data_IF_482735115187
#
_entry.id   IF_482735115187
#
_cell.length_a   1.000
_cell.length_b   1.000
_cell.length_c   1.000
_cell.angle_alpha   90.00
_cell.angle_beta   90.00
_cell.angle_gamma   90.00
#
_symmetry.space_group_name_H-M   'P 1'
#
loop_
_entity.id
_entity.type
_entity.pdbx_description
1 polymer ?
#
# COMPACT_ATOMS: atom_id res chain seq x y z
N UNK A 1 -5.10 -17.42 -15.45
CA UNK A 1 -5.27 -17.07 -17.22
C UNK A 1 -3.79 -17.32 -17.61
N UNK A 2 -3.76 -18.13 -18.72
CA UNK A 2 -1.93 -18.61 -19.17
C UNK A 2 -1.85 -17.80 -20.48
N UNK A 3 -0.91 -17.13 -20.82
CA UNK A 3 -0.66 -16.48 -22.13
C UNK A 3 0.71 -16.57 -22.36
N UNK A 4 0.58 -17.05 -23.56
CA UNK A 4 2.15 -17.26 -24.43
C UNK A 4 3.08 -16.12 -24.09
N UNK A 5 4.29 -16.72 -24.00
CA UNK A 5 5.96 -15.76 -24.05
C UNK A 5 6.16 -14.98 -25.23
N UNK A 6 5.57 -15.53 -26.48
CA UNK A 6 6.05 -15.34 -27.76
C UNK A 6 4.71 -13.85 -28.06
N UNK A 7 3.93 -13.73 -26.92
CA UNK A 7 2.75 -12.55 -27.35
C UNK A 7 3.09 -11.16 -25.99
N UNK A 8 4.02 -10.79 -26.03
CA UNK A 8 4.39 -9.82 -24.89
C UNK A 8 3.88 -9.02 -25.40
N UNK A 9 3.40 -8.35 -25.95
CA UNK A 9 1.80 -7.26 -25.54
C UNK A 9 0.90 -7.99 -25.30
N UNK A 10 0.55 -9.30 -25.41
CA UNK A 10 -0.94 -9.67 -24.46
C UNK A 10 -0.28 -9.64 -22.99
N UNK A 11 0.89 -10.50 -23.12
CA UNK A 11 1.23 -10.06 -21.67
C UNK A 11 1.37 -8.39 -20.79
N UNK A 12 1.72 -7.56 -21.74
CA UNK A 12 1.45 -6.35 -20.83
C UNK A 12 0.02 -5.50 -20.64
N UNK A 13 -0.49 -5.77 -21.96
CA UNK A 13 -2.12 -5.67 -21.83
C UNK A 13 -2.37 -6.50 -20.86
N UNK A 14 -2.24 -7.55 -20.40
CA UNK A 14 -3.33 -8.20 -19.50
C UNK A 14 -2.64 -7.52 -17.64
N UNK A 15 -1.32 -7.52 -17.82
CA UNK A 15 -0.88 -6.55 -16.81
C UNK A 15 -1.66 -5.02 -16.31
N UNK A 16 -1.49 -4.36 -17.55
CA UNK A 16 -2.58 -3.28 -17.41
C UNK A 16 -3.56 -3.02 -16.87
N UNK A 17 -4.57 -4.30 -17.33
CA UNK A 17 -5.76 -4.60 -16.26
C UNK A 17 -5.78 -5.45 -14.77
N UNK A 18 -4.62 -5.10 -14.10
CA UNK A 18 -4.25 -5.86 -13.10
C UNK A 18 -4.34 -7.62 -13.14
N UNK A 19 -3.80 -7.93 -14.14
CA UNK A 19 -3.32 -9.07 -13.78
C UNK A 19 -1.42 -9.05 -13.31
N UNK A 20 -1.40 -9.93 -12.82
CA UNK A 20 0.12 -10.12 -12.45
C UNK A 20 0.68 -11.59 -12.94
N UNK A 21 2.46 -11.33 -13.29
CA UNK A 21 2.59 -12.91 -13.51
C UNK A 21 3.11 -13.73 -12.06
N UNK A 22 2.35 -14.85 -12.15
CA UNK A 22 2.61 -16.00 -10.72
C UNK A 22 3.24 -16.97 -11.19
N UNK A 23 4.09 -17.51 -12.69
CA UNK A 23 4.84 -18.16 -12.66
C UNK A 23 5.06 -18.26 -13.94
N UNK A 24 5.69 -19.05 -14.65
CA UNK A 24 6.11 -19.33 -16.20
C UNK A 24 6.68 -20.72 -16.32
N UNK A 25 6.16 -20.98 -17.36
CA UNK A 25 5.77 -22.62 -17.55
C UNK A 25 5.94 -23.25 -18.63
N UNK A 26 7.26 -23.70 -19.35
CA UNK A 26 7.69 -24.03 -21.09
C UNK A 26 7.56 -22.47 -21.69
N UNK A 27 6.72 -22.41 -22.72
CA UNK A 27 6.10 -21.28 -23.42
C UNK A 27 5.23 -20.11 -23.05
N UNK A 28 4.71 -20.54 -21.73
CA UNK A 28 3.71 -19.90 -21.16
C UNK A 28 3.85 -18.98 -20.19
N UNK A 29 3.39 -18.01 -19.74
CA UNK A 29 3.28 -17.29 -18.45
C UNK A 29 1.86 -17.49 -17.93
N UNK A 30 1.53 -17.81 -16.61
CA UNK A 30 0.72 -17.78 -15.77
C UNK A 30 0.12 -16.73 -15.09
N UNK A 31 -0.75 -15.64 -15.90
CA UNK A 31 -0.84 -14.25 -14.96
C UNK A 31 -2.18 -14.58 -14.01
N UNK A 32 -2.04 -13.79 -13.10
CA UNK A 32 -3.08 -14.25 -11.72
C UNK A 32 -3.92 -12.43 -11.62
N UNK A 33 -5.39 -12.48 -11.75
CA UNK A 33 -5.56 -11.32 -10.72
C UNK A 33 -5.82 -11.02 -9.69
N UNK A 34 -4.82 -10.62 -8.74
CA UNK A 34 -5.25 -10.87 -7.16
C UNK A 34 -6.51 -10.11 -7.04
N UNK A 35 -7.33 -10.86 -6.33
CA UNK A 35 -8.71 -9.67 -5.73
C UNK A 35 -8.54 -8.95 -4.85
N UNK A 36 -8.96 -7.68 -4.97
CA UNK A 36 -8.74 -7.01 -3.13
C UNK A 36 -9.82 -7.36 -1.93
N UNK A 37 -9.29 -7.30 -0.69
CA UNK A 37 -10.37 -7.29 0.09
C UNK A 37 -10.63 -5.75 0.28
N UNK A 38 -12.42 -5.74 0.15
CA UNK A 38 -13.37 -4.63 0.23
C UNK A 38 -13.61 -3.87 1.58
N UNK A 39 -13.08 -3.40 2.00
CA UNK A 39 -13.34 -2.77 3.68
C UNK A 39 -14.25 -1.27 3.25
N UNK A 40 -15.45 -1.30 3.82
CA UNK A 40 -16.22 0.39 4.03
C UNK A 40 -15.66 0.21 5.20
N UNK A 41 -15.09 2.29 5.36
CA UNK A 41 -14.80 2.86 6.61
C UNK A 41 -15.73 4.17 6.37
N UNK A 42 -17.11 3.96 7.53
CA UNK A 42 -17.97 5.01 7.50
C UNK A 42 -17.55 6.29 7.73
N UNK A 43 -16.84 6.36 8.24
CA UNK A 43 -15.82 7.70 9.44
C UNK A 43 -14.55 7.43 9.38
N UNK A 44 -14.33 8.37 9.62
CA UNK A 44 -12.23 9.19 9.66
C UNK A 44 -12.00 7.94 10.83
N UNK A 45 -12.76 7.10 11.97
CA UNK A 45 -12.61 6.44 12.90
C UNK A 45 -12.18 4.85 12.60
N UNK A 46 -13.24 4.53 11.79
CA UNK A 46 -13.38 3.37 11.07
C UNK A 46 -12.24 3.21 9.99
N UNK A 47 -11.50 4.10 8.97
CA UNK A 47 -10.17 4.73 8.93
C UNK A 47 -9.23 4.60 9.68
N UNK A 48 -8.89 4.84 10.78
CA UNK A 48 -7.58 4.85 11.42
C UNK A 48 -7.93 2.99 12.19
N UNK A 49 -8.95 2.48 12.63
CA UNK A 49 -9.34 1.26 12.95
C UNK A 49 -8.67 0.56 11.72
N UNK A 50 -9.28 0.77 10.60
CA UNK A 50 -8.66 -0.38 9.59
C UNK A 50 -6.85 -0.13 9.41
N UNK A 51 -6.67 1.13 9.41
CA UNK A 51 -5.20 1.15 10.15
C UNK A 51 -4.16 0.44 10.87
N UNK A 52 -5.17 0.56 11.90
CA UNK A 52 -4.68 -0.15 13.11
C UNK A 52 -4.42 -1.67 13.20
N UNK A 53 -5.13 -1.86 12.49
CA UNK A 53 -5.75 -3.24 12.26
C UNK A 53 -4.48 -4.19 11.61
N UNK A 54 -4.41 -3.44 10.22
CA UNK A 54 -3.31 -3.58 9.05
C UNK A 54 -1.66 -3.99 9.96
N UNK A 55 -1.58 -3.03 10.66
CA UNK A 55 -0.42 -2.96 11.29
C UNK A 55 0.35 -4.07 11.93
N UNK A 56 -0.99 -4.89 12.33
CA UNK A 56 -1.00 -6.14 13.32
C UNK A 56 -0.55 -7.37 12.18
N UNK A 57 -0.24 -7.20 11.17
CA UNK A 57 0.32 -7.98 10.02
C UNK A 57 1.21 -8.08 9.25
N UNK A 58 1.95 -7.01 9.68
CA UNK A 58 3.01 -6.00 9.18
C UNK A 58 4.64 -6.72 10.21
N UNK A 59 5.95 -6.65 9.02
CA UNK A 59 7.11 -6.83 9.51
C UNK A 59 7.63 -5.87 8.91
N UNK A 60 9.01 -4.91 9.64
CA UNK A 60 10.07 -4.64 9.15
C UNK A 60 9.82 -5.01 7.18
N UNK A 61 10.80 -3.94 6.56
CA UNK A 61 10.80 -4.48 5.35
C UNK A 61 9.52 -4.12 4.74
N UNK A 62 8.62 -4.31 5.21
CA UNK A 62 7.23 -3.99 4.06
C UNK A 62 6.67 -2.67 3.89
N UNK A 63 6.50 -2.44 2.70
CA UNK A 63 5.94 -1.83 1.74
C UNK A 63 3.93 -1.74 1.47
N UNK A 64 3.57 -0.23 1.54
CA UNK A 64 2.56 0.08 1.57
C UNK A 64 2.38 1.50 0.63
N UNK A 65 1.74 1.16 -0.41
CA UNK A 65 1.39 1.74 -1.63
C UNK A 65 0.11 2.46 -1.86
N UNK A 66 -0.05 3.90 -1.20
CA UNK A 66 -1.66 4.08 -1.10
C UNK A 66 -1.85 5.03 -1.83
N UNK A 67 -3.07 5.16 -2.68
CA UNK A 67 -3.94 5.55 -3.70
C UNK A 67 -5.27 6.34 -3.69
N UNK A 68 -5.33 7.25 -4.66
CA UNK A 68 -6.94 7.84 -4.18
C UNK A 68 -6.78 9.24 -4.23
N UNK A 69 -7.77 10.12 -5.17
CA UNK A 69 -8.40 11.52 -4.71
C UNK A 69 -7.85 12.16 -3.56
N UNK A 70 -7.53 13.30 -3.66
CA UNK A 70 -7.44 14.45 -2.97
C UNK A 70 -7.69 14.20 -1.47
N UNK A 71 -7.62 14.25 -0.59
CA UNK A 71 -8.64 13.83 0.72
C UNK A 71 -8.87 13.02 0.78
N UNK A 72 -8.96 11.73 -0.23
CA UNK A 72 -9.98 10.14 0.24
C UNK A 72 -9.74 9.39 1.35
N UNK A 73 -8.37 10.08 2.19
CA UNK A 73 -8.06 9.53 3.46
C UNK A 73 -6.82 8.98 3.70
N UNK A 74 -5.99 9.04 2.70
CA UNK A 74 -4.69 8.35 2.59
C UNK A 74 -4.07 8.56 4.19
N UNK A 75 -4.05 10.06 4.33
CA UNK A 75 -3.36 10.26 5.36
C UNK A 75 -3.91 9.80 7.14
N UNK A 76 -5.24 9.91 6.90
CA UNK A 76 -6.31 8.97 8.61
C UNK A 76 -5.73 7.44 8.24
N UNK A 77 -6.15 7.36 6.89
CA UNK A 77 -5.47 5.34 7.20
C UNK A 77 -3.62 5.31 8.07
N UNK A 78 -3.32 6.50 7.66
CA UNK A 78 -1.33 6.44 8.10
C UNK A 78 -1.04 6.91 9.37
N UNK A 79 -2.75 7.98 9.95
CA UNK A 79 -2.30 7.93 11.37
C UNK A 79 -3.03 6.54 12.43
N UNK A 80 -3.75 6.01 11.68
CA UNK A 80 -4.51 4.32 12.38
C UNK A 80 -3.02 3.73 11.81
N UNK A 81 -2.44 3.27 11.03
CA UNK A 81 -1.15 2.56 10.93
C UNK A 81 -0.08 2.87 12.03
N UNK A 82 0.10 4.08 12.32
CA UNK A 82 1.25 4.42 13.07
C UNK A 82 1.00 4.08 14.41
N UNK A 83 -0.37 4.69 15.02
CA UNK A 83 -1.42 4.06 16.03
C UNK A 83 -0.82 2.45 16.23
N UNK A 84 -0.93 1.67 15.20
CA UNK A 84 -1.09 0.08 15.03
C UNK A 84 0.24 -0.17 15.34
N UNK A 85 1.64 0.26 14.83
CA UNK A 85 2.61 0.22 14.85
C UNK A 85 3.79 1.09 16.11
N UNK A 86 2.51 1.88 16.96
CA UNK A 86 3.21 2.15 18.37
C UNK A 86 3.97 3.49 17.96
N UNK A 87 4.32 4.23 17.00
CA UNK A 87 5.04 5.01 16.57
C UNK A 87 4.93 5.94 17.78
N UNK A 88 6.15 7.55 17.84
CA UNK A 88 5.86 8.55 18.69
C UNK A 88 5.31 9.66 17.79
N UNK A 89 4.96 10.47 18.35
CA UNK A 89 4.31 11.73 18.15
C UNK A 89 3.05 11.66 17.00
N UNK A 90 2.71 12.98 16.97
CA UNK A 90 1.51 12.91 15.42
C UNK A 90 1.84 12.22 14.17
N UNK A 91 1.10 11.54 13.45
CA UNK A 91 1.26 11.23 12.20
C UNK A 91 0.68 12.65 11.37
N UNK A 92 1.04 13.45 10.63
CA UNK A 92 1.06 14.27 9.74
C UNK A 92 0.98 14.40 8.59
N UNK A 93 0.17 14.38 7.43
CA UNK A 93 1.06 14.59 6.14
C UNK A 93 2.89 15.44 5.79
N UNK A 94 3.47 14.48 5.37
CA UNK A 94 4.69 15.07 5.08
C UNK A 94 4.79 15.91 3.66
N UNK A 95 3.77 16.51 3.24
CA UNK A 95 3.87 17.29 1.82
C UNK A 95 4.53 18.34 1.78
N UNK A 96 5.59 19.32 2.54
CA UNK A 96 6.40 19.87 2.09
C UNK A 96 7.58 19.40 2.63
N UNK A 97 7.89 18.09 3.07
CA UNK A 97 9.39 17.75 3.62
C UNK A 97 9.39 16.33 2.67
N UNK A 98 8.50 15.57 2.06
CA UNK A 98 8.03 14.61 1.22
C UNK A 98 8.27 13.35 1.59
N UNK A 99 9.22 13.13 2.96
CA UNK A 99 9.27 12.19 4.02
C UNK A 99 8.88 12.09 5.19
N UNK A 100 8.51 11.26 6.19
CA UNK A 100 9.11 11.38 7.73
C UNK A 100 9.43 10.31 8.18
N UNK A 101 10.24 10.20 9.09
CA UNK A 101 10.22 8.80 9.67
C UNK A 101 9.82 9.19 11.04
N UNK A 102 8.44 8.04 11.60
CA UNK A 102 8.42 8.05 13.00
C UNK A 102 8.51 6.39 13.53
N UNK A 103 9.62 7.28 14.84
CA UNK A 103 10.37 5.87 15.50
C UNK A 103 9.30 5.21 16.38
N UNK A 104 9.69 3.73 16.07
CA UNK A 104 8.52 3.00 17.31
C UNK A 104 9.23 3.50 19.00
N UNK A 105 7.78 3.48 19.06
CA UNK A 105 8.33 3.23 21.15
C UNK A 105 8.29 2.21 21.74
N UNK A 106 8.12 0.55 21.18
CA UNK A 106 8.38 -0.71 21.47
C UNK A 106 9.10 -1.49 21.17
N UNK A 107 10.43 -1.24 20.28
CA UNK A 107 11.53 -1.61 19.32
C UNK A 107 10.64 -2.46 18.37
N UNK A 108 9.13 -2.42 17.96
CA UNK A 108 8.83 -3.08 16.42
C UNK A 108 9.29 -1.55 15.32
N UNK A 109 9.07 -2.02 14.12
CA UNK A 109 9.21 -1.34 13.38
C UNK A 109 9.21 0.23 13.31
N UNK A 110 9.74 1.25 12.70
CA UNK A 110 9.57 2.26 12.82
C UNK A 110 8.58 2.74 11.32
N UNK A 111 8.06 3.99 11.37
CA UNK A 111 6.75 3.94 10.31
C UNK A 111 7.74 5.08 9.09
N UNK A 112 7.75 5.14 8.03
CA UNK A 112 8.25 6.18 6.88
C UNK A 112 7.18 6.24 5.89
N UNK A 113 6.97 7.55 6.23
CA UNK A 113 5.52 7.92 5.88
C UNK A 113 6.12 8.63 4.86
N UNK A 114 5.96 8.69 3.32
CA UNK A 114 6.21 9.14 1.83
C UNK A 114 4.90 9.86 1.26
N UNK A 115 4.88 11.19 1.11
CA UNK A 115 4.15 11.73 0.25
C UNK A 115 4.61 11.91 -1.24
N UNK A 116 4.44 10.80 -2.26
CA UNK A 116 5.08 11.00 -3.70
C UNK A 116 3.99 11.97 -4.44
N UNK A 117 3.01 12.41 -4.19
CA UNK A 117 1.76 14.01 -5.07
C UNK A 117 3.40 14.72 -5.71
N UNK A 118 4.11 14.92 -4.99
CA UNK A 118 5.22 16.26 -5.59
C UNK A 118 6.66 15.53 -6.39
N UNK A 119 6.57 13.95 -5.94
CA UNK A 119 7.73 13.47 -7.19
C UNK A 119 7.19 12.87 -8.25
N UNK A 120 8.08 13.51 -9.22
CA UNK A 120 7.55 13.59 -10.83
C UNK A 120 8.42 11.97 -11.43
N UNK A 121 9.12 11.71 -10.20
CA UNK A 121 9.98 10.61 -11.21
C UNK A 121 10.13 9.38 -9.77
N UNK A 122 10.49 7.77 -10.70
CA UNK A 122 11.25 7.09 -9.09
C UNK A 122 12.56 7.45 -8.68
N UNK A 123 13.34 8.11 -9.73
CA UNK A 123 14.65 8.86 -9.16
C UNK A 123 14.27 9.35 -8.27
N UNK A 124 13.71 10.56 -8.40
CA UNK A 124 13.11 11.56 -7.10
C UNK A 124 12.95 10.51 -5.89
N UNK A 125 12.38 9.29 -5.80
CA UNK A 125 11.63 8.73 -4.90
C UNK A 125 13.03 7.92 -3.98
N UNK A 126 14.37 7.31 -4.76
CA UNK A 126 15.39 6.88 -4.65
C UNK A 126 16.23 7.87 -4.11
N UNK A 127 16.23 9.18 -4.35
CA UNK A 127 17.00 10.03 -3.78
C UNK A 127 16.28 10.65 -2.11
N UNK A 128 15.29 10.15 -2.19
CA UNK A 128 15.02 10.52 -0.28
C UNK A 128 15.96 9.20 0.30
N UNK A 129 16.90 8.49 -0.17
CA UNK A 129 17.53 7.75 0.78
C UNK A 129 16.89 6.76 2.09
N UNK A 130 15.37 6.47 0.98
CA UNK A 130 14.93 5.30 2.10
C UNK A 130 15.62 4.31 2.22
N UNK A 131 16.34 3.77 1.25
CA UNK A 131 16.98 2.12 1.26
C UNK A 131 17.77 1.88 2.50
N UNK A 132 18.31 2.70 3.29
CA UNK A 132 18.89 2.87 4.56
C UNK A 132 17.79 2.36 5.51
N UNK A 133 16.36 2.36 5.42
CA UNK A 133 15.03 2.56 6.21
C UNK A 133 14.42 0.91 5.77
N UNK A 134 14.34 0.93 4.55
CA UNK A 134 13.60 0.39 4.07
C UNK A 134 13.73 -1.37 4.38
N UNK A 135 14.54 -1.45 5.08
CA UNK A 135 14.86 -3.29 5.45
C UNK A 135 14.43 -3.17 7.07
N UNK A 136 14.04 -2.21 7.89
CA UNK A 136 14.25 -2.20 8.86
C UNK A 136 12.44 -1.17 9.55
N UNK A 137 12.42 -0.71 8.50
CA UNK A 137 10.81 0.35 8.81
C UNK A 137 9.80 -0.32 8.19
N UNK A 138 8.50 0.00 8.44
CA UNK A 138 7.13 0.00 7.42
C UNK A 138 7.53 0.78 6.55
N UNK A 139 7.31 1.12 5.21
CA UNK A 139 7.40 1.90 4.58
C UNK A 139 5.99 2.30 4.05
N UNK A 140 5.41 3.67 4.10
CA UNK A 140 3.82 3.89 3.52
C UNK A 140 3.95 5.18 2.40
N UNK A 141 4.05 4.93 1.43
CA UNK A 141 3.97 6.15 0.05
C UNK A 141 2.45 6.33 -0.24
N UNK A 142 2.24 7.76 0.11
CA UNK A 142 1.15 8.09 -0.55
C UNK A 142 1.19 8.69 -2.03
N UNK A 143 0.40 8.48 -2.91
CA UNK A 143 0.59 8.95 -4.32
C UNK A 143 1.95 7.87 -5.00
N UNK A 144 2.01 6.60 -4.06
CA UNK A 144 3.10 6.41 -5.07
C UNK A 144 2.77 5.40 -6.63
N UNK A 145 1.92 5.17 -6.87
CA UNK A 145 1.04 4.41 -8.10
C UNK A 145 2.33 5.14 -9.06
N UNK A 146 2.68 3.93 -9.65
CA UNK A 146 3.81 4.14 -11.13
C UNK A 146 5.33 4.68 -10.33
N UNK A 147 5.47 4.93 -9.24
CA UNK A 147 6.93 5.25 -9.10
C UNK A 147 7.29 4.37 -7.78
N UNK A 148 6.51 4.27 -6.38
CA UNK A 148 7.19 3.04 -5.71
C UNK A 148 7.03 1.47 -5.77
N UNK A 149 6.38 1.32 -6.78
CA UNK A 149 6.08 0.12 -7.42
C UNK A 149 7.59 -0.86 -7.69
N UNK A 150 8.76 0.12 -8.11
CA UNK A 150 9.84 -0.16 -9.11
C UNK A 150 10.90 -0.69 -7.26
N UNK A 151 10.29 -0.41 -5.92
CA UNK A 151 11.17 -0.54 -4.29
C UNK A 151 11.20 -2.22 -4.39
N UNK A 152 9.77 -2.85 -4.58
CA UNK A 152 9.88 -4.35 -4.03
C UNK A 152 8.17 -4.64 -4.77
N UNK A 153 8.80 -6.20 -5.28
CA UNK A 153 7.07 -7.06 -6.27
C UNK A 153 6.72 -7.08 -4.77
N UNK A 154 7.13 -7.33 -3.25
CA UNK A 154 6.16 -7.56 -2.13
C UNK A 154 5.41 -6.29 -1.65
N UNK A 155 4.90 -6.17 -1.76
CA UNK A 155 3.97 -4.93 -0.99
C UNK A 155 2.07 -5.27 -0.94
N UNK A 156 1.66 -4.37 -0.29
CA UNK A 156 0.42 -3.93 -0.73
C UNK A 156 0.00 -2.47 -0.74
N UNK A 157 -0.99 -3.04 -1.99
CA UNK A 157 -1.63 -1.66 -2.89
C UNK A 157 -2.97 -1.35 -1.90
N UNK A 158 -3.04 0.01 -1.82
CA UNK A 158 -4.27 0.52 -0.84
C UNK A 158 -5.05 1.28 -2.28
N UNK A 159 -6.10 0.94 -2.44
CA UNK A 159 -6.79 2.20 -3.16
C UNK A 159 -8.13 2.80 -2.33
N UNK A 160 -8.03 4.16 -2.03
CA UNK A 160 -9.20 4.70 -1.19
C UNK A 160 -10.21 5.36 -2.28
N UNK A 161 -11.05 5.03 -2.32
CA UNK A 161 -12.62 5.92 -2.83
C UNK A 161 -13.38 6.63 -2.09
N UNK A 162 -14.03 7.64 -2.18
CA UNK A 162 -15.15 8.47 -1.68
C UNK A 162 -16.35 7.74 -1.64
N UNK A 163 -17.04 7.41 -1.34
CA UNK A 163 -18.84 7.30 -1.30
C UNK A 163 -19.22 8.07 -2.13
N UNK A 164 -20.10 7.70 -3.18
CA UNK A 164 -20.68 8.76 -4.32
C UNK A 164 -22.01 9.94 -3.27
N UNK A 165 -22.11 9.98 -1.98
CA UNK A 165 -22.95 10.85 -1.37
C UNK A 165 -22.31 11.86 -1.00
N UNK A 166 -22.12 13.19 -1.55
CA UNK A 166 -21.17 14.34 -0.81
C UNK A 166 -21.33 14.36 0.73
N UNK A 167 -22.53 14.00 1.24
CA UNK A 167 -22.59 14.59 2.80
C UNK A 167 -22.71 13.09 3.49
N UNK A 168 -21.91 11.74 2.95
CA UNK A 168 -21.57 11.10 3.56
C UNK A 168 -20.38 10.66 3.65
N UNK A 169 -19.45 10.74 5.10
CA UNK A 169 -17.93 10.40 4.95
C UNK A 169 -17.27 8.90 4.59
N UNK A 170 -18.39 7.69 4.39
CA UNK A 170 -17.86 7.34 4.04
C UNK A 170 -16.58 7.09 2.77
N UNK A 171 -16.19 5.80 2.87
CA UNK A 171 -14.88 5.53 2.27
C UNK A 171 -14.71 4.05 1.94
N UNK A 172 -14.52 3.57 0.40
CA UNK A 172 -14.20 2.12 0.41
C UNK A 172 -12.60 2.07 0.26
N UNK A 173 -12.07 0.95 1.17
CA UNK A 173 -10.55 0.78 0.75
C UNK A 173 -10.60 -0.55 0.43
N UNK A 174 -9.88 -0.67 -0.87
CA UNK A 174 -9.49 -2.15 -2.07
C UNK A 174 -7.88 -1.73 -1.06
N UNK A 175 -7.98 -3.40 -0.64
CA UNK A 175 -6.43 -3.37 -0.47
C UNK A 175 -6.33 -5.31 -1.05
N UNK A 176 -4.79 -4.84 -1.69
CA UNK A 176 -4.06 -5.94 -3.04
C UNK A 176 -2.90 -6.41 -2.09
N UNK A 177 -2.57 -7.48 -1.01
CA UNK A 177 -1.28 -7.99 -1.13
C UNK A 177 -0.81 -8.54 -2.63
N UNK A 178 0.50 -7.68 -2.72
CA UNK A 178 1.04 -8.34 -3.89
C UNK A 178 2.40 -8.96 -3.23
N UNK A 179 3.00 -10.28 -4.31
CA UNK A 179 4.25 -11.21 -4.32
C UNK A 179 4.10 -12.37 -2.82
N UNK A 180 5.03 -13.03 -2.99
CA UNK A 180 5.08 -14.17 -1.82
C UNK A 180 5.52 -13.85 -0.43
N UNK A 181 5.60 -12.64 -0.09
CA UNK A 181 5.40 -11.91 1.39
C UNK A 181 4.53 -12.47 2.12
N UNK A 182 3.13 -12.05 1.54
CA UNK A 182 2.06 -12.10 2.18
C UNK A 182 1.18 -13.27 2.22
N UNK A 183 0.67 -13.78 3.34
CA UNK A 183 -0.54 -14.66 3.52
C UNK A 183 -1.79 -13.56 3.19
N UNK A 184 -2.38 -14.08 2.37
CA UNK A 184 -3.42 -13.34 2.00
C UNK A 184 -4.70 -13.64 2.77
N UNK A 185 -4.83 -14.78 2.81
CA UNK A 185 -6.06 -14.80 4.26
C UNK A 185 -5.47 -14.42 5.71
N UNK A 186 -4.44 -14.45 6.05
CA UNK A 186 -4.20 -13.60 7.35
C UNK A 186 -4.48 -11.89 7.23
N UNK A 187 -3.78 -11.43 5.86
CA UNK A 187 -4.31 -10.22 5.67
C UNK A 187 -5.66 -9.62 5.64
N UNK A 188 -6.76 -10.80 4.81
CA UNK A 188 -8.27 -10.52 4.85
C UNK A 188 -8.46 -11.32 6.39
N UNK A 189 -8.19 -11.85 6.77
CA UNK A 189 -8.71 -11.83 8.61
C UNK A 189 -8.30 -10.86 9.11
N UNK A 190 -7.43 -10.12 8.74
CA UNK A 190 -7.02 -8.83 9.73
C UNK A 190 -7.71 -7.21 9.36
N UNK A 191 -8.29 -7.47 8.11
CA UNK A 191 -9.21 -6.51 7.53
C UNK A 191 -10.42 -6.27 7.92
N UNK A 192 -11.47 -7.49 8.58
CA UNK A 192 -12.38 -7.90 8.88
C UNK A 192 -12.76 -7.41 10.30
N UNK A 193 -14.07 -6.86 10.33
CA UNK A 193 -14.42 -6.57 11.74
C UNK A 193 -14.80 -7.60 12.53
N UNK A 194 -14.70 -7.75 14.03
CA UNK A 194 -14.96 -8.90 14.40
C UNK A 194 -16.41 -8.66 14.93
#
# INVERSE_FOLDING_TARGET
MLVRLDHPELVAGWQGVGFREEAVRDAHVLLRRPLPVVVEAPDADAMRELGRRLAHVLNPGDLIVASGELGAGKTTFTQGLGAGLNVDGPVISPTFVLSRIHRSRNGGPDLVHVDAYRLGSFAELEDLDLEASLGEAVTLVEWGSGVAEALTTDRIELDIHRGTDPDDDTRWVSVTPLGDRWDRAAVAAALKED
#
